data_IF_368378382586
#
_entry.id   IF_368378382586
#
_cell.length_a   1.000
_cell.length_b   1.000
_cell.length_c   1.000
_cell.angle_alpha   90.00
_cell.angle_beta   90.00
_cell.angle_gamma   90.00
#
_symmetry.space_group_name_H-M   'P 1'
#
loop_
_entity.id
_entity.type
_entity.pdbx_description
1 polymer ?
#
# COMPACT_ATOMS: atom_id res chain seq x y z
N UNK A 1 -4.60 23.23 16.32
CA UNK A 1 -4.49 22.74 15.01
C UNK A 1 -4.03 21.05 15.03
N UNK A 2 -4.98 20.55 14.05
CA UNK A 2 -4.86 19.09 14.04
C UNK A 2 -3.68 18.86 13.67
N UNK A 3 -2.79 18.01 13.68
CA UNK A 3 -1.87 17.27 12.76
C UNK A 3 -2.68 16.47 12.30
N UNK A 4 -1.88 16.35 10.60
CA UNK A 4 -2.08 15.97 9.52
C UNK A 4 -1.91 14.07 9.90
N UNK A 5 -2.67 13.42 9.05
CA UNK A 5 -3.08 12.25 9.54
C UNK A 5 -1.74 11.74 9.18
N UNK A 6 -1.12 10.58 9.57
CA UNK A 6 -0.37 9.68 9.17
C UNK A 6 -0.39 9.02 7.73
N UNK A 7 0.61 8.47 7.52
CA UNK A 7 1.46 8.29 6.35
C UNK A 7 1.62 7.24 6.19
N UNK A 8 0.91 5.53 5.94
CA UNK A 8 1.44 4.81 5.38
C UNK A 8 1.48 3.74 4.56
N UNK A 9 2.74 3.37 4.19
CA UNK A 9 2.26 2.86 2.73
C UNK A 9 2.43 1.08 3.34
N UNK A 10 1.65 0.52 2.49
CA UNK A 10 1.54 -0.94 2.74
C UNK A 10 1.76 -1.65 1.38
N UNK A 11 3.31 -2.44 1.32
CA UNK A 11 3.72 -3.24 0.93
C UNK A 11 4.20 -4.59 0.91
N UNK A 12 3.63 -5.49 -0.57
CA UNK A 12 4.72 -7.30 -0.30
C UNK A 12 5.13 -7.28 -1.27
N UNK A 13 6.66 -7.82 -1.04
CA UNK A 13 7.77 -7.31 -1.46
C UNK A 13 8.40 -9.14 -1.81
N UNK A 14 9.56 -9.45 -2.85
CA UNK A 14 9.68 -10.52 -3.02
C UNK A 14 11.13 -10.34 -2.62
N UNK A 15 12.02 -11.26 -2.38
CA UNK A 15 13.57 -10.77 -1.73
C UNK A 15 14.16 -10.99 -2.76
N UNK A 16 14.05 -10.65 -4.12
CA UNK A 16 14.35 -9.92 -5.41
C UNK A 16 13.72 -8.75 -5.29
N UNK A 17 12.80 -8.72 -4.75
CA UNK A 17 12.60 -6.39 -4.91
C UNK A 17 10.60 -6.81 -5.53
N UNK A 18 10.66 -7.71 -6.41
CA UNK A 18 9.31 -7.66 -7.59
C UNK A 18 8.59 -7.62 -6.75
N UNK A 19 6.96 -7.00 -6.75
CA UNK A 19 5.74 -6.46 -6.40
C UNK A 19 4.72 -6.83 -7.15
N UNK A 20 4.66 -6.98 -8.68
CA UNK A 20 4.21 -7.46 -9.46
C UNK A 20 4.50 -7.95 -10.56
N UNK A 21 3.59 -8.67 -11.78
CA UNK A 21 4.02 -8.45 -13.19
C UNK A 21 2.91 -8.74 -13.77
N UNK A 22 2.51 -7.99 -15.03
CA UNK A 22 1.38 -8.23 -15.88
C UNK A 22 0.32 -7.42 -14.99
N UNK A 23 0.38 -6.56 -14.13
CA UNK A 23 0.00 -5.59 -13.26
C UNK A 23 -1.22 -6.66 -12.32
N UNK A 24 -0.65 -7.96 -12.20
CA UNK A 24 -0.91 -9.25 -11.75
C UNK A 24 -0.65 -9.36 -10.21
N UNK A 25 -1.08 -9.98 -9.02
CA UNK A 25 -0.79 -10.36 -7.90
C UNK A 25 -0.13 -11.75 -8.54
N UNK A 26 1.72 -12.15 -7.77
CA UNK A 26 1.84 -13.30 -8.29
C UNK A 26 2.57 -14.04 -7.25
N UNK A 27 1.82 -14.26 -6.54
CA UNK A 27 1.62 -15.13 -5.05
C UNK A 27 0.01 -15.22 -4.46
N UNK A 28 0.06 -16.07 -3.86
CA UNK A 28 -1.47 -16.47 -2.99
C UNK A 28 -0.81 -16.73 -1.46
N UNK A 29 -1.10 -15.12 -0.77
CA UNK A 29 -1.04 -15.35 0.74
C UNK A 29 -2.00 -14.91 1.09
N UNK A 30 -2.73 -15.60 1.76
CA UNK A 30 -4.40 -14.96 2.45
C UNK A 30 -4.23 -14.40 3.58
N UNK A 31 -2.96 -14.91 4.15
CA UNK A 31 -2.67 -14.30 5.49
C UNK A 31 -2.43 -12.65 5.64
N UNK A 32 -1.49 -12.46 4.32
CA UNK A 32 -0.88 -11.26 4.20
C UNK A 32 -2.14 -10.47 3.51
N UNK A 33 -3.27 -10.87 2.87
CA UNK A 33 -4.52 -10.17 2.57
C UNK A 33 -5.55 -9.77 3.65
N UNK A 34 -5.58 -10.72 4.79
CA UNK A 34 -5.98 -10.46 6.19
C UNK A 34 -5.38 -9.42 6.66
N UNK A 35 -4.11 -9.24 6.42
CA UNK A 35 -3.44 -7.92 7.54
C UNK A 35 -3.34 -6.96 6.65
N UNK A 36 -3.44 -6.83 5.00
CA UNK A 36 -3.83 -5.65 4.53
C UNK A 36 -5.53 -4.90 4.77
N UNK A 37 -6.12 -5.89 4.94
CA UNK A 37 -7.48 -5.78 5.28
C UNK A 37 -7.59 -5.07 6.31
N UNK A 38 -6.52 -5.81 7.34
CA UNK A 38 -6.89 -5.00 8.90
C UNK A 38 -6.25 -3.57 8.87
N UNK A 39 -5.19 -3.81 8.01
CA UNK A 39 -4.52 -2.26 8.34
C UNK A 39 -5.18 -1.24 7.04
N UNK A 40 -6.21 -1.39 6.63
CA UNK A 40 -6.54 -0.41 5.82
C UNK A 40 -8.48 -0.20 5.74
N UNK A 41 -8.64 -1.23 6.49
CA UNK A 41 -10.46 -0.94 7.14
C UNK A 41 -10.16 -0.17 7.62
N UNK A 42 -11.74 1.23 7.78
CA UNK A 42 -11.98 1.97 8.00
C UNK A 42 -11.03 3.05 7.62
N UNK A 43 -10.41 3.11 6.33
CA UNK A 43 -8.96 4.60 6.62
C UNK A 43 -9.35 4.29 4.37
N UNK A 44 -8.73 5.56 4.70
CA UNK A 44 -8.55 6.08 3.16
C UNK A 44 -7.46 4.85 2.45
N UNK A 45 -7.55 4.87 0.99
CA UNK A 45 -6.48 4.18 0.79
C UNK A 45 -6.38 4.67 -0.72
N UNK A 46 -5.02 4.90 -1.28
CA UNK A 46 -4.60 5.60 -1.92
C UNK A 46 -3.69 4.60 -3.28
N UNK A 47 -4.42 4.47 -4.23
CA UNK A 47 -3.69 4.13 -5.51
C UNK A 47 -3.52 4.41 -6.59
N UNK A 48 -2.34 3.55 -7.85
CA UNK A 48 -2.23 3.98 -9.19
C UNK A 48 -3.93 3.45 -9.66
N UNK A 49 -3.68 4.05 -10.87
CA UNK A 49 -4.69 3.23 -12.01
C UNK A 49 -4.69 1.62 -11.87
N UNK A 50 -3.80 1.22 -12.46
CA UNK A 50 -3.61 0.10 -12.88
C UNK A 50 -3.56 -0.93 -11.19
N UNK A 51 -3.54 -0.67 -10.59
CA UNK A 51 -3.47 -1.05 -8.94
C UNK A 51 -4.85 -1.36 -9.03
N UNK A 52 -5.62 -0.28 -8.83
CA UNK A 52 -7.12 -0.27 -8.97
C UNK A 52 -8.03 -1.01 -9.82
N UNK A 53 -7.08 -1.13 -11.35
CA UNK A 53 -7.71 -2.27 -12.31
C UNK A 53 -7.32 -3.44 -11.83
N UNK A 54 -6.66 -3.79 -11.44
CA UNK A 54 -5.93 -5.25 -10.95
C UNK A 54 -7.03 -6.06 -10.03
N UNK A 55 -7.06 -4.58 -9.02
CA UNK A 55 -8.67 -5.22 -7.83
C UNK A 55 -9.73 -5.34 -8.24
N UNK A 56 -10.27 -4.79 -9.20
CA UNK A 56 -11.77 -4.55 -10.02
C UNK A 56 -12.29 -3.97 -9.42
N UNK A 57 -12.74 -3.42 -8.45
CA UNK A 57 -13.13 -2.98 -7.45
C UNK A 57 -13.05 -2.02 -6.40
N UNK A 58 -14.08 -1.41 -5.81
CA UNK A 58 -13.74 -0.68 -4.38
C UNK A 58 -13.51 -1.17 -3.39
N UNK A 59 -12.66 -0.80 -2.95
CA UNK A 59 -12.59 -1.76 -1.33
C UNK A 59 -13.29 -1.70 -0.41
N UNK A 60 -14.61 -2.85 0.20
CA UNK A 60 -15.31 -2.47 1.22
C UNK A 60 -15.25 -1.92 2.93
N UNK A 61 -15.88 -1.13 3.15
CA UNK A 61 -14.87 -0.21 4.33
C UNK A 61 -14.00 0.75 4.19
N UNK A 62 -13.54 0.87 3.04
CA UNK A 62 -12.68 1.91 2.91
C UNK A 62 -12.74 2.83 1.70
N UNK A 63 -12.10 3.90 2.18
CA UNK A 63 -12.36 4.99 0.82
C UNK A 63 -11.45 4.93 -0.08
N UNK A 64 -11.47 4.54 -1.58
CA UNK A 64 -10.51 4.43 -2.44
C UNK A 64 -10.52 5.36 -3.12
N UNK A 65 -8.85 6.20 -3.09
CA UNK A 65 -8.47 7.05 -3.94
C UNK A 65 -7.82 6.79 -5.44
N UNK A 66 -8.02 7.43 -6.43
CA UNK A 66 -7.43 6.59 -7.75
C UNK A 66 -6.48 7.97 -7.73
N UNK A 67 -5.20 7.59 -8.41
CA UNK A 67 -4.23 8.35 -8.64
C UNK A 67 -4.13 8.43 -10.41
N UNK A 68 -4.84 9.06 -10.89
CA UNK A 68 -4.60 9.57 -13.06
C UNK A 68 -5.12 10.90 -12.94
N UNK A 69 -4.23 10.48 -14.13
CA UNK A 69 -4.26 12.17 -14.95
C UNK A 69 -5.26 12.25 -16.22
N UNK A 70 -6.29 10.61 -16.09
CA UNK A 70 -6.92 10.67 -16.96
C UNK A 70 -8.61 11.08 -16.40
N UNK A 71 -9.07 12.70 -17.19
CA UNK A 71 -10.19 13.05 -16.24
C UNK A 71 -11.25 12.35 -16.18
N UNK A 72 -11.08 11.12 -17.43
CA UNK A 72 -12.40 10.45 -17.99
C UNK A 72 -12.83 8.63 -16.87
N UNK A 73 -11.36 8.81 -16.44
CA UNK A 73 -11.35 7.91 -15.31
C UNK A 73 -12.15 7.94 -13.92
N UNK A 74 -13.35 7.44 -13.84
CA UNK A 74 -14.19 8.08 -13.02
C UNK A 74 -15.39 6.79 -12.41
N UNK A 75 -14.87 5.51 -11.96
CA UNK A 75 -16.01 4.60 -11.57
C UNK A 75 -16.42 4.99 -10.48
N UNK A 76 -17.59 3.99 -10.18
CA UNK A 76 -18.57 4.47 -8.72
C UNK A 76 -17.87 4.32 -8.10
N UNK A 77 -18.09 4.98 -6.91
CA UNK A 77 -17.69 4.56 -5.46
C UNK A 77 -15.90 4.76 -5.21
N UNK A 78 -15.19 5.74 -6.22
CA UNK A 78 -14.27 5.56 -5.89
C UNK A 78 -13.95 7.01 -6.17
N UNK A 79 -12.85 7.74 -5.51
CA UNK A 79 -12.37 9.17 -6.12
C UNK A 79 -11.21 9.54 -6.52
N UNK A 80 -10.85 10.06 -7.04
CA UNK A 80 -9.87 10.44 -8.35
C UNK A 80 -9.17 11.53 -7.60
N UNK A 81 -8.08 11.52 -7.83
CA UNK A 81 -7.19 12.90 -7.95
C UNK A 81 -5.84 12.66 -9.43
N UNK A 82 -5.73 14.03 -9.58
CA UNK A 82 -4.47 14.22 -10.77
C UNK A 82 -3.04 13.69 -10.53
N UNK A 83 -2.62 14.24 -9.26
CA UNK A 83 -1.43 13.92 -8.64
C UNK A 83 -1.60 14.07 -6.96
N UNK A 84 -0.46 13.37 -7.09
CA UNK A 84 0.19 12.83 -5.25
C UNK A 84 -0.43 13.84 -4.14
N UNK A 85 0.06 15.44 -4.08
CA UNK A 85 -0.46 16.33 -3.64
C UNK A 85 -1.83 16.74 -3.72
N UNK A 86 -2.51 16.25 -4.65
CA UNK A 86 -4.62 16.16 -4.39
C UNK A 86 -4.95 15.32 -4.02
N UNK A 87 -3.81 14.10 -4.23
CA UNK A 87 -4.51 12.30 -3.76
C UNK A 87 -4.37 12.44 -2.04
N UNK A 88 -3.16 13.34 -1.62
CA UNK A 88 -3.17 13.07 -0.40
C UNK A 88 -3.79 14.10 0.98
N UNK A 89 -4.02 15.19 -0.15
CA UNK A 89 -5.06 16.11 0.54
C UNK A 89 -6.50 15.86 0.44
N UNK A 90 -6.92 15.35 -0.42
CA UNK A 90 -8.51 14.63 -0.30
C UNK A 90 -8.27 13.39 0.57
N UNK A 91 -6.81 12.87 0.90
CA UNK A 91 -7.09 11.49 1.85
C UNK A 91 -7.63 11.66 3.20
N UNK A 92 -6.40 12.62 3.36
CA UNK A 92 -6.81 13.58 4.62
C UNK A 92 -8.19 13.76 5.13
N UNK A 93 -8.69 14.58 4.17
CA UNK A 93 -10.04 15.29 4.62
C UNK A 93 -11.24 14.12 4.61
N UNK A 94 -11.01 13.46 3.71
CA UNK A 94 -11.81 11.97 4.33
C UNK A 94 -11.05 10.95 4.69
N UNK A 95 -10.39 11.37 5.33
CA UNK A 95 -9.67 10.00 7.10
C UNK A 95 -9.89 10.80 7.91
N UNK A 96 -10.29 12.08 8.18
CA UNK A 96 -11.18 12.93 8.79
C UNK A 96 -12.49 12.73 9.27
N UNK A 97 -13.01 12.50 8.12
CA UNK A 97 -14.77 12.61 7.79
C UNK A 97 -14.31 10.94 8.24
N UNK A 98 -13.89 9.84 8.07
CA UNK A 98 -13.85 8.84 8.59
C UNK A 98 -13.68 8.44 9.94
N UNK A 99 -13.19 9.64 10.65
CA UNK A 99 -12.23 9.25 12.14
C UNK A 99 -11.45 7.98 11.86
N UNK A 100 -10.77 8.11 10.75
CA UNK A 100 -9.57 7.30 10.88
C UNK A 100 -7.96 8.15 11.55
N UNK A 101 -7.40 7.19 11.48
CA UNK A 101 -6.17 7.31 12.43
C UNK A 101 -5.09 7.30 11.57
N UNK A 102 -5.40 7.42 10.34
CA UNK A 102 -3.86 6.94 9.21
C UNK A 102 -4.55 7.24 7.78
N UNK A 103 -3.62 7.61 6.58
CA UNK A 103 -3.92 7.13 5.34
C UNK A 103 -3.14 6.09 4.70
N UNK A 104 -3.68 5.51 4.39
CA UNK A 104 -3.03 4.18 3.84
C UNK A 104 -2.65 3.99 2.04
N UNK A 105 -1.59 3.73 1.82
CA UNK A 105 -1.34 3.73 0.30
C UNK A 105 -0.57 2.07 0.21
N UNK A 106 -1.13 1.62 -1.15
CA UNK A 106 -1.59 0.61 -1.52
C UNK A 106 -1.09 0.41 -2.88
N UNK A 107 -0.06 0.97 -3.74
CA UNK A 107 0.61 0.90 -4.58
C UNK A 107 0.29 1.13 -5.91
N UNK A 108 0.46 1.05 -7.05
CA UNK A 108 1.84 0.43 -7.91
C UNK A 108 3.16 1.36 -7.51
N UNK A 109 3.91 0.30 -8.12
CA UNK A 109 5.80 1.28 -8.22
C UNK A 109 5.72 2.55 -8.32
N UNK A 110 5.02 3.21 -8.91
CA UNK A 110 5.31 4.66 -9.11
C UNK A 110 4.90 5.72 -7.67
N UNK A 111 3.50 5.68 -7.15
CA UNK A 111 3.25 5.31 -6.46
C UNK A 111 3.74 5.67 -4.86
N UNK A 112 4.34 4.01 -5.12
CA UNK A 112 5.00 3.69 -3.92
C UNK A 112 6.61 4.37 -4.18
N UNK A 113 6.97 4.97 -5.07
CA UNK A 113 8.25 5.83 -5.54
C UNK A 113 7.80 7.04 -5.07
N UNK A 114 6.82 8.02 -5.06
CA UNK A 114 6.33 9.11 -4.80
C UNK A 114 5.59 9.39 -3.47
N UNK A 115 6.11 8.10 -2.79
CA UNK A 115 5.42 8.45 -1.48
C UNK A 115 6.53 8.33 -0.30
N UNK A 116 7.30 7.01 -0.72
CA UNK A 116 8.82 6.62 -0.11
C UNK A 116 9.51 8.13 1.08
N UNK A 117 9.42 9.15 0.14
CA UNK A 117 10.20 10.43 1.15
C UNK A 117 9.11 10.74 1.82
N UNK A 118 7.89 10.32 1.78
CA UNK A 118 6.89 11.32 2.49
C UNK A 118 6.38 10.32 3.92
N UNK A 119 6.15 8.90 3.64
CA UNK A 119 5.92 8.26 4.72
C UNK A 119 6.33 8.17 6.36
N UNK A 120 5.83 8.23 7.13
CA UNK A 120 6.16 8.28 8.34
C UNK A 120 6.00 6.72 8.31
N UNK A 121 5.04 5.80 8.19
CA UNK A 121 5.38 3.96 8.21
C UNK A 121 5.21 3.86 7.12
N UNK A 122 6.06 2.27 6.98
CA UNK A 122 5.95 1.50 6.51
C UNK A 122 5.50 -0.18 6.84
N UNK A 123 4.34 -0.71 6.30
CA UNK A 123 3.88 -2.41 6.34
C UNK A 123 4.16 -3.11 5.90
N UNK A 124 5.47 -3.52 5.91
CA UNK A 124 5.81 -4.43 4.25
C UNK A 124 5.52 -5.74 5.04
N UNK A 125 5.41 -6.62 3.74
CA UNK A 125 5.55 -7.69 3.88
C UNK A 125 6.83 -8.46 2.67
N UNK A 126 7.53 -9.28 3.46
CA UNK A 126 9.01 -9.48 2.58
C UNK A 126 8.72 -11.02 2.79
N UNK A 127 8.15 -11.46 0.86
CA UNK A 127 7.91 -12.50 0.95
C UNK A 127 8.75 -13.76 0.01
N UNK A 128 9.42 -14.80 0.84
CA UNK A 128 10.90 -15.36 0.84
C UNK A 128 10.74 -16.57 -0.68
N UNK A 129 10.38 -15.72 -1.65
CA UNK A 129 10.65 -16.24 -2.62
C UNK A 129 11.22 -15.48 -3.68
N UNK A 130 11.63 -15.71 -5.22
CA UNK A 130 11.96 -14.99 -6.29
C UNK A 130 11.88 -15.05 -7.30
N UNK A 131 10.34 -14.46 -7.69
CA UNK A 131 9.43 -14.21 -9.06
C UNK A 131 10.03 -13.68 -9.80
N UNK A 132 10.06 -14.00 -11.16
CA UNK A 132 9.85 -13.39 -12.23
C UNK A 132 8.82 -12.39 -12.17
N UNK A 133 9.56 -11.23 -12.91
CA UNK A 133 7.82 -9.83 -12.54
C UNK A 133 8.79 -8.51 -13.30
N UNK A 134 8.02 -7.87 -13.64
CA UNK A 134 7.96 -6.53 -14.11
C UNK A 134 8.04 -5.43 -13.73
N UNK A 135 7.33 -5.65 -12.37
CA UNK A 135 7.18 -3.88 -11.30
C UNK A 135 8.27 -4.45 -10.21
N UNK A 136 9.31 -3.83 -9.63
CA UNK A 136 9.88 -3.79 -8.35
C UNK A 136 9.51 -2.46 -7.32
N UNK A 137 9.98 -2.94 -6.01
CA UNK A 137 9.90 -2.50 -5.10
C UNK A 137 11.01 -1.27 -5.46
N UNK A 138 10.51 -0.02 -5.31
CA UNK A 138 11.42 1.02 -5.29
C UNK A 138 12.79 1.05 -4.04
N UNK A 139 13.90 1.70 -4.26
CA UNK A 139 15.13 1.50 -3.37
C UNK A 139 14.27 2.98 -2.51
N UNK A 140 15.23 2.86 -1.14
CA UNK A 140 14.25 3.69 -0.09
C UNK A 140 15.63 3.71 0.93
N UNK A 141 15.79 4.77 1.34
CA UNK A 141 16.58 4.51 2.86
C UNK A 141 16.12 4.08 4.53
N UNK A 142 16.60 3.24 4.53
CA UNK A 142 16.03 2.24 5.33
C UNK A 142 16.99 2.91 6.93
N UNK A 143 17.68 3.67 6.37
CA UNK A 143 18.77 4.57 7.65
C UNK A 143 17.91 5.82 7.95
N UNK A 144 16.57 6.29 7.24
CA UNK A 144 15.85 6.90 7.81
C UNK A 144 14.07 6.44 8.40
N UNK A 145 14.61 5.19 8.88
CA UNK A 145 13.81 4.67 9.28
C UNK A 145 13.70 3.97 10.84
N UNK A 146 13.36 3.42 11.89
CA UNK A 146 13.64 2.51 12.78
C UNK A 146 12.79 1.06 12.46
N UNK A 147 13.25 -0.05 12.77
CA UNK A 147 12.44 -1.14 12.37
C UNK A 147 11.94 -1.67 13.87
N UNK A 148 10.76 -2.05 13.68
CA UNK A 148 10.28 -2.95 15.15
C UNK A 148 10.86 -4.36 14.74
N UNK A 149 10.80 -5.03 15.80
CA UNK A 149 10.74 -6.50 15.71
C UNK A 149 10.52 -7.16 14.69
N UNK A 150 10.18 -8.15 13.63
CA UNK A 150 9.82 -8.75 12.37
C UNK A 150 9.01 -9.94 13.05
N UNK A 151 8.06 -10.33 11.96
CA UNK A 151 7.00 -11.48 12.37
C UNK A 151 7.42 -12.36 11.46
N UNK A 152 7.85 -13.54 11.77
CA UNK A 152 7.84 -14.35 10.43
C UNK A 152 7.12 -15.66 10.74
N UNK A 153 6.81 -15.80 9.41
CA UNK A 153 5.37 -16.97 9.20
C UNK A 153 5.72 -17.83 8.14
N UNK A 154 5.57 -19.39 8.19
CA UNK A 154 6.50 -20.50 7.62
C UNK A 154 4.97 -20.18 6.63
N UNK A 155 5.50 -21.11 5.18
CA UNK A 155 4.33 -21.25 4.28
C UNK A 155 3.38 -22.30 5.08
N UNK A 156 2.19 -22.34 4.00
CA UNK A 156 1.11 -23.44 4.37
C UNK A 156 0.10 -23.52 3.49
N UNK A 157 -1.25 -24.02 4.15
CA UNK A 157 -2.36 -24.39 3.20
C UNK A 157 -2.92 -23.03 2.86
N UNK A 158 -2.66 -22.23 3.48
CA UNK A 158 -3.38 -20.67 3.10
C UNK A 158 -2.21 -19.55 2.55
N UNK A 159 -0.72 -20.11 2.57
CA UNK A 159 0.56 -18.94 2.06
C UNK A 159 1.22 -20.14 1.03
N UNK A 160 1.23 -19.42 0.17
CA UNK A 160 2.26 -20.17 -1.08
C UNK A 160 3.71 -20.58 -0.62
N UNK A 161 4.03 -19.20 0.08
CA UNK A 161 5.49 -18.98 0.67
C UNK A 161 5.65 -18.89 1.92
N UNK A 162 6.78 -19.00 2.93
CA UNK A 162 6.73 -17.91 3.73
C UNK A 162 7.17 -16.85 3.08
N UNK A 163 6.91 -15.91 4.56
CA UNK A 163 6.94 -14.62 4.68
C UNK A 163 7.11 -13.93 5.91
N UNK A 164 7.82 -12.47 6.03
CA UNK A 164 7.84 -11.55 7.60
C UNK A 164 7.07 -10.59 7.10
N UNK A 165 6.35 -10.21 8.21
CA UNK A 165 5.74 -9.02 8.13
C UNK A 165 7.29 -7.75 9.16
N UNK A 166 7.06 -6.64 8.57
CA UNK A 166 8.18 -5.81 9.25
C UNK A 166 7.18 -4.32 9.08
N UNK A 167 7.24 -3.93 10.40
CA UNK A 167 6.82 -2.38 10.38
C UNK A 167 8.06 -1.24 10.30
N UNK A 168 8.58 -0.39 10.09
CA UNK A 168 9.48 0.57 9.69
C UNK A 168 8.60 2.18 10.00
N UNK A 169 9.07 2.34 10.97
CA UNK A 169 8.61 4.16 11.57
C UNK A 169 9.50 4.88 11.58
N UNK A 170 8.95 5.79 11.20
CA UNK A 170 10.00 7.05 10.45
C UNK A 170 10.67 7.71 11.54
N UNK A 171 12.25 8.28 11.66
CA UNK A 171 13.04 8.98 12.54
C UNK A 171 12.47 10.30 13.18
N UNK A 172 12.23 10.63 14.29
CA UNK A 172 11.60 12.05 14.44
C UNK A 172 12.97 13.15 13.94
#
# INVERSE_FOLDING_TARGET
MMAALPLVLIAAVADNGVIGDDNRLIWRLKTDLRRFRSLTLGRPVVMGRKTYLSIGKPLPGRETIVLTRDPAFRPEGVRTAADLDAALSLARQVGAAMGADSVTVAGGADVYRQVLPLADRLELTFVHARPAGDALFPEWDRSAFIADAPENHPAGPDDEHAFTFATFRRRA
#
